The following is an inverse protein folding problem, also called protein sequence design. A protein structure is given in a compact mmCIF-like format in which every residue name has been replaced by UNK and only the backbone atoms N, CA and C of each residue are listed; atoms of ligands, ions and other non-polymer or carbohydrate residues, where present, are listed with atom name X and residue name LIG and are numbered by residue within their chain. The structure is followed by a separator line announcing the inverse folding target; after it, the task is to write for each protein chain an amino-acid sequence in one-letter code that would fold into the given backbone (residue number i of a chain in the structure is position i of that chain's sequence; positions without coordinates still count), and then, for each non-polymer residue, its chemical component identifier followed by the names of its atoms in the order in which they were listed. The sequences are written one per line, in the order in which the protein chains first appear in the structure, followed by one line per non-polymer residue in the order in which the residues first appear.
data_IF_867005099668
#
_entry.id   IF_867005099668
#
_cell.length_a   1.000
_cell.length_b   1.000
_cell.length_c   1.000
_cell.angle_alpha   90.00
_cell.angle_beta   90.00
_cell.angle_gamma   90.00
#
_symmetry.space_group_name_H-M   'P 1'
#
loop_
_entity.id
_entity.type
_entity.pdbx_description
1 polymer ?
#
# COMPACT_ATOMS: atom_id res chain seq x y z
N UNK A 1 54.20 -1.18 2.57
CA UNK A 1 52.71 -0.71 4.21
C UNK A 1 53.50 0.38 4.91
N UNK A 2 53.05 1.56 4.70
CA UNK A 2 53.63 2.59 5.91
C UNK A 2 52.71 2.25 7.24
N UNK A 3 53.04 2.16 8.22
CA UNK A 3 52.52 2.36 9.26
C UNK A 3 52.91 3.42 10.70
N UNK A 4 52.22 4.52 10.07
CA UNK A 4 52.80 5.80 10.88
C UNK A 4 51.81 5.71 12.41
N UNK A 5 52.49 5.72 13.07
CA UNK A 5 51.82 5.93 14.46
C UNK A 5 51.95 7.10 14.89
N UNK A 6 51.64 8.43 14.51
CA UNK A 6 51.61 9.74 14.76
C UNK A 6 51.59 10.26 13.10
N UNK A 7 50.90 11.49 13.78
CA UNK A 7 50.49 12.53 12.65
C UNK A 7 51.76 13.06 12.12
N UNK A 8 52.62 13.25 12.81
CA UNK A 8 54.22 13.53 12.85
C UNK A 8 54.82 12.67 11.53
N UNK A 9 54.54 11.39 11.93
CA UNK A 9 55.09 10.06 11.01
C UNK A 9 54.64 10.02 9.87
N UNK A 10 52.98 10.48 9.42
CA UNK A 10 52.18 10.79 9.09
C UNK A 10 52.65 11.75 7.51
N UNK A 11 53.25 13.00 8.54
CA UNK A 11 53.62 14.22 7.91
C UNK A 11 54.61 13.87 6.92
N UNK A 12 55.73 13.41 7.65
CA UNK A 12 56.69 13.00 7.15
C UNK A 12 57.03 11.96 5.69
N UNK A 13 55.86 11.15 5.76
CA UNK A 13 55.25 10.13 4.67
C UNK A 13 55.14 10.85 2.75
N UNK A 14 54.75 11.86 3.57
CA UNK A 14 54.00 12.92 2.55
C UNK A 14 54.41 13.59 2.15
N UNK A 15 55.95 13.81 2.83
CA UNK A 15 56.97 15.51 2.63
C UNK A 15 55.97 16.75 3.33
N UNK A 16 55.57 16.28 4.52
CA UNK A 16 54.63 17.89 4.88
C UNK A 16 55.27 17.65 6.27
N UNK A 17 54.32 19.27 6.94
CA UNK A 17 54.53 19.46 8.14
C UNK A 17 53.18 19.05 9.25
N UNK A 18 53.41 18.46 10.81
CA UNK A 18 52.21 18.21 11.29
C UNK A 18 52.53 19.20 12.41
N UNK A 19 51.48 20.02 13.11
CA UNK A 19 50.89 20.95 14.18
C UNK A 19 50.61 19.64 15.31
N UNK A 20 51.30 18.89 16.32
CA UNK A 20 50.95 18.16 17.21
C UNK A 20 49.78 17.59 17.04
N UNK A 21 48.46 18.06 17.20
CA UNK A 21 47.48 17.90 17.29
C UNK A 21 46.72 17.80 16.16
N UNK A 22 47.23 18.50 15.16
CA UNK A 22 46.49 18.74 13.75
C UNK A 22 47.83 18.51 12.74
N UNK A 23 46.86 17.89 11.58
CA UNK A 23 47.80 17.18 10.13
C UNK A 23 47.18 18.11 9.16
N UNK A 24 47.63 18.70 8.54
CA UNK A 24 47.34 18.77 6.62
C UNK A 24 48.40 18.94 6.19
N UNK A 25 47.87 17.83 4.75
CA UNK A 25 48.39 17.33 3.71
C UNK A 25 47.70 17.38 2.64
N UNK A 26 48.52 18.73 1.72
CA UNK A 26 47.89 19.09 0.49
C UNK A 26 48.82 18.56 -0.45
N UNK A 27 48.13 17.81 -1.82
CA UNK A 27 49.34 16.98 -2.65
C UNK A 27 50.71 16.08 -2.53
N UNK A 28 49.99 15.33 -1.96
CA UNK A 28 51.59 14.40 -1.31
C UNK A 28 51.02 12.83 -2.02
N UNK A 29 52.34 12.81 -2.29
CA UNK A 29 52.16 11.57 -2.65
C UNK A 29 53.35 10.24 -1.96
N UNK A 30 52.41 9.15 -1.83
CA UNK A 30 52.92 7.66 -0.94
C UNK A 30 52.77 6.30 -1.97
N UNK A 31 53.86 6.09 -2.24
CA UNK A 31 54.46 4.77 -2.94
C UNK A 31 53.90 3.57 -2.15
N UNK A 32 53.65 3.56 -1.38
CA UNK A 32 53.17 2.43 -0.32
C UNK A 32 51.89 2.48 0.24
N UNK A 33 50.99 1.28 0.52
CA UNK A 33 49.83 1.65 1.27
C UNK A 33 49.68 2.33 2.84
N UNK A 34 49.04 2.96 2.67
CA UNK A 34 48.99 3.69 4.59
C UNK A 34 47.95 3.51 5.41
N UNK A 35 48.92 2.91 6.49
CA UNK A 35 47.36 2.56 8.03
C UNK A 35 48.12 3.22 8.80
N UNK A 36 47.19 4.08 9.14
CA UNK A 36 47.40 4.90 10.64
C UNK A 36 46.35 3.92 11.80
N UNK A 37 47.24 3.72 12.91
CA UNK A 37 46.32 2.66 13.29
C UNK A 37 46.84 3.37 15.12
N UNK A 38 45.33 3.60 15.96
CA UNK A 38 45.88 4.54 16.94
C UNK A 38 46.07 5.88 17.34
N UNK A 39 45.54 6.64 16.85
CA UNK A 39 46.11 7.74 16.28
C UNK A 39 44.98 8.73 16.48
N UNK A 40 45.74 9.68 17.86
CA UNK A 40 44.43 11.27 18.27
C UNK A 40 45.00 11.85 17.17
N UNK A 41 43.74 12.58 16.98
CA UNK A 41 43.75 13.73 16.33
C UNK A 41 42.90 14.83 16.62
N UNK A 42 42.98 16.55 16.84
CA UNK A 42 42.24 17.60 16.49
C UNK A 42 41.50 17.44 15.44
N UNK A 43 42.78 17.60 14.21
CA UNK A 43 42.31 17.35 12.73
C UNK A 43 43.02 16.98 11.74
N UNK A 44 42.39 16.03 11.02
CA UNK A 44 43.34 15.10 9.83
C UNK A 44 43.00 15.65 8.37
N UNK A 45 42.73 16.63 7.90
CA UNK A 45 43.08 16.29 6.31
C UNK A 45 43.91 16.52 5.41
N UNK A 46 43.62 15.52 4.29
CA UNK A 46 44.48 15.04 3.49
C UNK A 46 43.52 15.93 1.88
N UNK A 47 43.99 16.47 1.55
CA UNK A 47 43.36 17.20 -0.39
C UNK A 47 44.62 16.46 -0.77
N UNK A 48 43.72 16.16 -2.15
CA UNK A 48 44.98 15.49 -3.50
C UNK A 48 45.89 14.95 -3.29
N UNK A 49 45.84 14.22 -1.72
CA UNK A 49 46.92 13.21 -2.20
C UNK A 49 46.74 11.73 -3.16
N UNK A 50 47.65 10.98 -3.28
CA UNK A 50 47.91 9.78 -4.14
C UNK A 50 48.36 9.10 -2.93
N UNK A 51 47.79 7.63 -2.99
CA UNK A 51 48.69 6.61 -2.19
C UNK A 51 48.00 5.74 -3.31
N UNK A 52 49.54 4.92 -3.81
CA UNK A 52 50.07 3.48 -4.13
C UNK A 52 49.25 2.29 -3.17
N UNK A 53 48.07 1.88 -3.35
CA UNK A 53 47.36 1.03 -2.39
C UNK A 53 46.32 1.77 -1.62
N UNK A 54 45.40 0.80 -0.43
CA UNK A 54 44.69 1.56 0.00
C UNK A 54 45.04 1.87 1.52
N UNK A 55 43.99 3.21 1.82
CA UNK A 55 44.19 4.25 2.63
C UNK A 55 43.28 3.40 4.21
N UNK A 56 43.64 2.92 4.78
CA UNK A 56 43.32 2.48 6.19
C UNK A 56 43.34 3.27 7.40
N UNK A 57 42.62 3.72 8.14
CA UNK A 57 42.63 4.05 9.66
C UNK A 57 41.73 3.37 10.14
N UNK A 58 42.45 3.31 11.10
CA UNK A 58 42.01 2.16 12.67
C UNK A 58 42.34 2.18 14.16
N UNK A 59 41.05 1.98 14.42
CA UNK A 59 41.02 2.59 15.79
C UNK A 59 41.68 3.93 16.42
N UNK A 60 41.40 5.07 15.57
CA UNK A 60 41.20 6.45 15.47
C UNK A 60 40.45 7.19 16.40
N UNK A 61 41.14 8.36 16.82
CA UNK A 61 40.52 9.16 17.18
C UNK A 61 40.58 10.96 17.15
N UNK A 62 39.15 10.86 16.19
CA UNK A 62 39.74 12.11 15.52
C UNK A 62 38.15 13.26 15.30
N UNK A 63 38.59 14.23 15.70
CA UNK A 63 37.62 15.70 16.08
C UNK A 63 37.09 15.75 14.78
N UNK A 64 37.87 15.98 13.53
CA UNK A 64 37.61 16.61 12.09
C UNK A 64 38.57 16.12 11.53
N UNK A 65 37.82 14.71 9.99
CA UNK A 65 38.43 14.20 9.46
C UNK A 65 37.92 14.42 8.53
N UNK A 66 38.43 14.89 7.05
CA UNK A 66 38.47 15.26 6.18
C UNK A 66 39.55 14.64 4.99
N UNK A 67 38.64 13.87 3.55
CA UNK A 67 39.46 13.45 2.79
C UNK A 67 39.10 14.22 1.33
N UNK A 68 39.79 14.75 0.37
CA UNK A 68 39.76 15.08 -0.61
C UNK A 68 39.83 15.49 -1.64
N UNK A 69 39.91 14.57 -2.68
CA UNK A 69 40.64 14.17 -4.06
C UNK A 69 41.52 13.46 -3.66
N UNK A 70 41.77 12.32 -2.78
CA UNK A 70 42.60 11.48 -2.15
C UNK A 70 42.29 9.96 -3.65
N UNK A 71 43.14 10.44 -4.44
CA UNK A 71 43.43 8.92 -4.84
C UNK A 71 43.95 7.57 -3.84
N UNK A 72 43.18 6.34 -4.18
CA UNK A 72 43.59 5.01 -3.65
C UNK A 72 42.93 3.98 -3.71
N UNK A 73 43.51 3.02 -3.78
CA UNK A 73 42.57 1.64 -4.33
C UNK A 73 41.20 1.53 -3.58
N UNK A 74 41.12 2.22 -2.31
CA UNK A 74 40.01 1.93 -0.78
C UNK A 74 40.73 2.89 -0.21
N UNK A 75 39.87 3.40 0.64
CA UNK A 75 39.91 4.05 1.65
C UNK A 75 38.84 3.49 2.96
N UNK A 76 39.67 2.98 3.97
CA UNK A 76 38.65 1.98 4.89
C UNK A 76 38.72 2.66 6.48
N UNK A 77 37.85 3.58 7.26
CA UNK A 77 37.77 3.90 8.14
C UNK A 77 37.17 2.94 9.13
N UNK A 78 37.77 2.12 10.15
CA UNK A 78 37.71 0.61 11.04
C UNK A 78 37.75 1.03 12.63
N UNK A 79 36.82 0.65 13.76
CA UNK A 79 37.17 0.73 14.67
C UNK A 79 37.27 2.56 15.55
N UNK A 80 37.13 3.47 14.15
CA UNK A 80 37.45 4.59 14.72
C UNK A 80 36.24 5.43 15.36
N UNK A 81 36.27 6.42 16.16
CA UNK A 81 35.59 7.40 17.01
C UNK A 81 35.85 8.90 16.17
N UNK A 82 34.91 9.46 15.50
CA UNK A 82 35.43 10.49 14.61
C UNK A 82 34.14 11.36 14.80
N UNK A 83 33.92 12.85 15.16
CA UNK A 83 33.04 13.83 15.73
C UNK A 83 33.11 14.52 14.24
N UNK A 84 33.65 14.62 12.94
CA UNK A 84 33.11 14.91 11.85
C UNK A 84 33.54 14.20 11.41
N UNK A 85 33.34 13.90 10.09
CA UNK A 85 34.05 12.76 8.94
C UNK A 85 33.21 13.46 7.70
N UNK A 86 34.20 14.21 7.01
CA UNK A 86 34.04 14.46 5.31
C UNK A 86 34.97 14.06 4.11
N UNK A 87 34.17 13.29 2.88
CA UNK A 87 34.71 12.56 2.24
C UNK A 87 34.15 13.21 1.05
N UNK A 88 35.36 13.84 -0.16
CA UNK A 88 34.79 14.31 -1.11
C UNK A 88 35.54 13.98 -2.18
N UNK A 89 34.71 14.58 -3.40
CA UNK A 89 35.51 14.27 -4.68
C UNK A 89 36.25 13.05 -4.75
N UNK A 90 36.38 11.80 -4.55
CA UNK A 90 37.27 10.86 -4.68
C UNK A 90 37.12 10.66 -6.27
N UNK A 91 38.73 10.01 -6.94
CA UNK A 91 38.52 9.90 -7.73
C UNK A 91 37.86 8.61 -8.19
N UNK A 92 37.48 7.94 -9.58
CA UNK A 92 36.47 6.70 -10.02
C UNK A 92 37.76 5.68 -9.49
N UNK A 93 36.43 4.22 -9.13
CA UNK A 93 37.57 3.41 -8.76
C UNK A 93 38.00 3.72 -7.18
N UNK A 94 37.79 4.91 -6.56
CA UNK A 94 38.09 4.73 -5.01
C UNK A 94 36.75 4.81 -4.37
N UNK A 95 36.94 3.27 -4.01
CA UNK A 95 35.74 3.47 -2.96
C UNK A 95 36.15 3.48 -1.17
N UNK A 96 34.65 3.88 -0.70
CA UNK A 96 34.80 4.14 0.82
C UNK A 96 34.12 3.09 1.77
N UNK A 97 34.96 2.17 2.41
CA UNK A 97 34.09 1.67 3.62
C UNK A 97 34.35 2.39 5.17
N UNK A 98 33.30 2.30 5.69
CA UNK A 98 33.22 2.73 7.06
C UNK A 98 33.03 1.68 7.90
N UNK A 99 33.20 1.19 8.86
CA UNK A 99 32.48 0.06 9.54
C UNK A 99 33.12 0.24 10.90
N UNK A 100 32.29 -0.34 12.37
CA UNK A 100 32.58 -0.52 13.53
C UNK A 100 32.77 0.73 14.39
N UNK A 101 31.96 1.96 14.19
CA UNK A 101 32.77 3.35 14.65
C UNK A 101 31.36 4.15 15.77
N UNK A 102 31.59 5.66 16.08
CA UNK A 102 30.89 6.43 16.55
C UNK A 102 31.27 7.49 16.15
N UNK A 103 30.26 8.19 15.28
CA UNK A 103 30.25 9.37 14.64
C UNK A 103 29.39 10.65 15.10
N UNK A 104 29.51 11.88 15.08
CA UNK A 104 28.42 13.19 15.12
C UNK A 104 28.20 13.02 13.81
N UNK A 105 28.62 13.51 12.90
CA UNK A 105 28.24 13.66 12.11
C UNK A 105 29.22 12.93 10.08
N UNK A 106 28.56 12.29 9.79
CA UNK A 106 29.11 11.93 8.38
C UNK A 106 28.73 12.15 7.22
N UNK A 107 29.66 13.20 6.32
CA UNK A 107 28.79 13.67 4.84
C UNK A 107 29.93 13.51 3.85
N UNK A 108 29.70 12.57 3.08
CA UNK A 108 30.48 12.01 1.83
C UNK A 108 29.92 12.72 0.51
N UNK A 109 30.77 13.06 -0.35
CA UNK A 109 29.99 13.75 -1.58
C UNK A 109 30.85 13.39 -2.65
N UNK A 110 30.35 13.05 -3.84
CA UNK A 110 30.73 12.94 -5.26
C UNK A 110 31.94 11.40 -5.01
N UNK A 111 31.65 10.59 -4.54
CA UNK A 111 32.34 9.32 -4.16
C UNK A 111 31.68 7.88 -4.91
N UNK A 112 32.83 7.20 -5.61
CA UNK A 112 32.36 5.67 -6.17
C UNK A 112 31.35 4.79 -5.06
N UNK A 113 31.76 3.91 -4.81
CA UNK A 113 31.21 2.63 -4.17
C UNK A 113 31.38 3.43 -2.31
N UNK A 114 30.08 3.36 -1.80
CA UNK A 114 30.02 3.52 -0.41
C UNK A 114 29.26 2.59 0.61
N UNK A 115 30.26 2.05 1.24
CA UNK A 115 29.42 0.98 2.15
C UNK A 115 29.75 1.86 3.75
N UNK A 116 28.73 1.53 4.43
CA UNK A 116 28.63 1.66 6.16
C UNK A 116 28.13 0.54 6.56
N UNK A 117 28.97 0.08 7.60
CA UNK A 117 28.31 -0.77 8.30
C UNK A 117 29.00 -1.02 9.91
N UNK A 118 27.71 -0.94 10.90
CA UNK A 118 27.75 -1.90 12.38
C UNK A 118 27.88 0.26 12.51
N UNK A 119 27.63 1.53 12.53
CA UNK A 119 27.60 2.61 12.61
C UNK A 119 27.30 3.37 13.43
N UNK A 120 27.14 4.15 14.37
CA UNK A 120 26.40 5.03 15.56
C UNK A 120 26.86 6.33 15.17
N UNK A 121 25.82 7.09 14.74
CA UNK A 121 26.03 8.37 13.81
C UNK A 121 24.86 9.28 14.67
N UNK A 122 25.29 9.83 15.78
CA UNK A 122 24.50 10.64 16.79
C UNK A 122 23.68 12.00 16.38
N UNK A 123 24.14 12.05 14.50
CA UNK A 123 23.59 13.42 13.76
C UNK A 123 22.99 12.66 12.80
N UNK A 124 23.80 13.19 11.79
CA UNK A 124 23.30 12.70 10.23
C UNK A 124 24.11 11.99 9.74
N UNK A 125 23.96 11.17 8.97
CA UNK A 125 24.35 10.93 7.63
C UNK A 125 23.90 11.23 6.38
N UNK A 126 24.95 12.38 5.37
CA UNK A 126 24.59 12.67 4.27
C UNK A 126 25.28 12.04 3.09
N UNK A 127 24.34 11.53 1.93
CA UNK A 127 25.45 11.39 0.84
C UNK A 127 24.59 12.08 -0.06
N UNK A 128 25.90 12.67 -0.84
CA UNK A 128 25.44 13.54 -2.21
C UNK A 128 26.42 13.25 -3.35
N UNK A 129 26.23 13.67 -4.70
CA UNK A 129 26.52 13.07 -6.02
C UNK A 129 27.24 11.93 -5.65
N UNK A 130 25.98 10.50 -5.46
CA UNK A 130 26.29 9.16 -5.62
C UNK A 130 26.75 8.77 -7.15
N UNK A 131 27.52 7.96 -7.15
CA UNK A 131 28.26 7.53 -8.38
C UNK A 131 28.72 5.84 -8.72
N UNK A 132 28.64 5.31 -7.65
CA UNK A 132 28.44 4.05 -7.11
C UNK A 132 27.34 3.63 -6.96
N UNK A 133 27.83 2.29 -5.76
CA UNK A 133 26.66 1.38 -5.25
C UNK A 133 26.47 2.32 -3.62
N UNK A 134 25.50 2.29 -2.54
CA UNK A 134 25.37 2.66 -1.60
C UNK A 134 24.82 1.15 -0.62
N UNK A 135 25.49 1.40 0.29
CA UNK A 135 25.29 0.08 1.52
C UNK A 135 25.49 0.48 2.56
N UNK A 136 24.29 0.85 3.25
CA UNK A 136 24.28 0.61 4.54
C UNK A 136 23.49 -0.30 5.81
N UNK A 137 24.31 -1.17 6.47
CA UNK A 137 24.26 -1.83 7.43
C UNK A 137 24.22 -1.72 8.82
N UNK A 138 23.44 -2.31 9.47
CA UNK A 138 23.37 -1.94 10.67
C UNK A 138 23.27 -0.62 11.26
N UNK A 139 23.04 0.69 10.55
CA UNK A 139 23.44 2.24 11.12
C UNK A 139 22.12 2.87 11.69
N UNK A 140 22.93 3.32 12.96
CA UNK A 140 21.75 3.81 13.81
C UNK A 140 22.12 5.34 13.39
N UNK A 141 21.19 6.15 12.50
CA UNK A 141 21.56 7.76 12.90
C UNK A 141 20.67 8.55 13.24
N UNK A 142 20.49 10.04 13.87
CA UNK A 142 19.99 10.59 13.33
C UNK A 142 18.63 11.11 12.39
N UNK A 143 19.28 11.45 11.27
CA UNK A 143 18.90 11.91 10.00
C UNK A 143 19.77 10.80 8.70
N UNK A 144 19.02 10.34 8.20
CA UNK A 144 19.91 9.86 7.03
C UNK A 144 19.12 10.53 5.62
N UNK A 145 20.02 11.25 4.63
CA UNK A 145 19.73 11.41 3.66
C UNK A 145 20.82 10.84 2.55
N UNK A 146 20.29 10.35 1.39
CA UNK A 146 20.74 10.06 0.01
C UNK A 146 20.62 10.80 -1.10
N UNK A 147 21.15 11.13 -1.52
CA UNK A 147 20.65 12.53 -2.82
C UNK A 147 21.24 12.89 -4.12
N UNK A 148 21.32 13.36 -5.11
CA UNK A 148 21.84 14.14 -5.56
C UNK A 148 22.72 13.70 -6.58
N UNK A 149 22.40 13.09 -8.15
CA UNK A 149 23.39 12.47 -9.10
C UNK A 149 24.20 13.16 -9.82
N UNK A 150 25.51 13.48 -9.89
CA UNK A 150 26.24 13.84 -11.03
C UNK A 150 26.25 13.81 -12.07
N UNK A 151 26.02 12.02 -12.47
CA UNK A 151 26.56 11.27 -13.68
C UNK A 151 25.35 10.65 -14.14
N UNK A 152 24.95 10.45 -15.31
CA UNK A 152 23.68 10.12 -15.72
C UNK A 152 23.98 8.08 -16.32
N UNK A 153 25.14 7.98 -14.91
CA UNK A 153 24.76 6.61 -15.42
C UNK A 153 23.42 5.39 -14.38
N UNK A 154 22.99 4.75 -14.54
CA UNK A 154 21.44 4.14 -14.50
C UNK A 154 21.96 2.87 -13.53
N UNK A 155 23.40 2.83 -12.99
CA UNK A 155 23.82 1.37 -12.64
C UNK A 155 24.05 1.24 -10.95
N UNK A 156 23.37 2.85 -10.26
CA UNK A 156 23.63 3.00 -8.77
C UNK A 156 22.68 1.92 -8.19
N UNK A 157 22.70 1.11 -7.39
CA UNK A 157 22.49 0.46 -6.65
C UNK A 157 22.27 1.16 -4.92
N UNK A 158 21.22 1.23 -4.68
CA UNK A 158 21.15 1.55 -2.80
C UNK A 158 20.34 0.42 -1.93
N UNK A 159 21.00 0.08 -1.10
CA UNK A 159 20.90 -1.03 0.20
C UNK A 159 20.51 -0.54 1.09
N UNK A 160 19.63 -0.59 1.92
CA UNK A 160 20.04 -0.23 3.26
C UNK A 160 19.06 -1.27 4.54
N UNK A 161 19.88 -1.77 4.73
CA UNK A 161 19.62 -2.93 5.86
C UNK A 161 19.62 -2.97 7.19
N UNK A 162 18.66 -3.03 8.23
CA UNK A 162 19.09 -2.78 9.63
C UNK A 162 19.18 -1.67 9.91
N UNK A 163 18.65 -0.55 9.26
CA UNK A 163 18.80 0.73 9.95
C UNK A 163 17.74 1.61 10.62
N UNK A 164 18.60 1.98 11.41
CA UNK A 164 17.63 3.16 12.70
C UNK A 164 17.84 4.59 12.60
N UNK A 165 16.57 5.13 11.91
CA UNK A 165 16.62 6.46 11.80
C UNK A 165 15.62 7.55 13.01
N UNK A 166 16.17 8.28 13.75
CA UNK A 166 15.46 8.76 14.98
C UNK A 166 14.87 9.71 13.98
N UNK A 167 15.19 10.38 13.25
CA UNK A 167 14.28 11.79 12.37
C UNK A 167 14.04 10.80 11.25
N UNK A 168 14.13 11.99 9.95
CA UNK A 168 14.32 11.18 8.84
C UNK A 168 15.08 10.39 7.78
N UNK A 169 14.19 9.68 6.83
CA UNK A 169 14.80 8.85 5.91
C UNK A 169 14.93 9.40 4.65
N UNK A 170 15.65 10.36 4.19
CA UNK A 170 15.03 11.39 2.63
C UNK A 170 16.21 10.15 1.75
N UNK A 171 15.80 9.63 0.67
CA UNK A 171 15.99 9.58 -1.05
C UNK A 171 15.68 10.14 -2.00
N UNK A 172 16.45 11.72 -2.27
CA UNK A 172 15.83 12.07 -3.40
C UNK A 172 17.20 12.71 -4.52
N UNK A 173 16.06 12.90 -5.71
CA UNK A 173 16.85 13.20 -6.97
C UNK A 173 17.91 12.46 -7.59
N UNK A 174 17.57 11.04 -7.50
CA UNK A 174 18.12 10.07 -7.71
C UNK A 174 17.54 9.23 -9.29
N UNK A 175 18.72 8.82 -10.47
CA UNK A 175 17.86 7.70 -11.20
C UNK A 175 19.22 6.34 -10.84
N UNK A 176 18.34 5.26 -10.36
CA UNK A 176 19.09 4.10 -9.53
C UNK A 176 18.60 2.94 -10.33
N UNK A 177 19.50 1.60 -10.34
CA UNK A 177 19.26 0.65 -11.04
C UNK A 177 17.58 -0.48 -10.10
N UNK A 178 18.26 0.14 -8.40
CA UNK A 178 17.90 -0.26 -7.46
C UNK A 178 17.61 0.40 -6.64
N UNK A 179 16.37 -0.05 -5.39
CA UNK A 179 16.17 0.75 -3.93
C UNK A 179 15.83 -0.66 -3.35
N UNK A 180 16.36 -1.08 -1.87
CA UNK A 180 16.43 -2.07 -1.42
C UNK A 180 16.32 -2.02 0.30
N UNK A 181 15.47 -1.23 0.87
CA UNK A 181 15.02 -1.09 1.79
C UNK A 181 14.41 -2.48 2.82
N UNK A 182 15.57 -2.88 3.60
CA UNK A 182 15.44 -4.10 4.78
C UNK A 182 15.25 -3.85 6.07
N UNK A 183 14.29 -4.69 6.67
CA UNK A 183 14.33 -4.53 8.31
C UNK A 183 15.02 -2.73 8.63
N UNK A 184 13.87 -1.62 8.41
CA UNK A 184 14.47 -0.28 8.97
C UNK A 184 13.16 0.46 9.21
N UNK A 185 14.09 0.98 10.35
CA UNK A 185 12.94 1.56 11.44
C UNK A 185 13.19 3.57 11.56
N UNK A 186 12.18 4.02 11.19
CA UNK A 186 12.44 5.69 10.98
C UNK A 186 11.16 6.05 12.12
N UNK A 187 11.93 6.74 12.76
CA UNK A 187 10.58 7.09 14.04
C UNK A 187 10.13 8.23 13.55
N UNK A 188 10.32 8.49 12.35
CA UNK A 188 9.75 10.43 11.68
C UNK A 188 9.03 9.69 10.16
N UNK A 189 9.78 10.85 9.14
CA UNK A 189 9.03 10.41 8.21
C UNK A 189 10.20 9.78 7.26
N UNK A 190 9.73 8.77 6.35
CA UNK A 190 10.34 7.84 4.94
C UNK A 190 9.99 8.90 3.94
N UNK A 191 11.14 9.14 3.37
CA UNK A 191 10.49 10.07 1.94
C UNK A 191 11.41 9.68 0.93
N UNK A 192 11.02 8.69 -0.38
CA UNK A 192 11.23 9.01 -1.87
C UNK A 192 10.73 10.05 -2.94
N UNK A 193 11.68 10.62 -2.78
CA UNK A 193 11.13 12.01 -4.04
C UNK A 193 11.92 11.94 -5.47
N UNK A 194 11.41 12.27 -6.35
CA UNK A 194 12.12 12.37 -7.89
C UNK A 194 12.90 11.21 -8.15
N UNK A 195 12.26 9.79 -7.61
CA UNK A 195 13.06 8.69 -7.83
C UNK A 195 13.07 8.58 -9.26
N UNK A 196 14.08 7.58 -10.49
CA UNK A 196 13.64 7.21 -11.53
C UNK A 196 14.21 6.03 -11.12
N UNK A 197 13.65 4.82 -10.85
CA UNK A 197 14.19 3.18 -10.86
C UNK A 197 14.21 2.68 -12.26
N UNK A 198 15.47 1.96 -12.25
CA UNK A 198 15.29 1.12 -14.09
C UNK A 198 14.67 -0.12 -13.51
N UNK A 199 14.92 -0.74 -12.10
CA UNK A 199 14.55 -2.07 -11.48
C UNK A 199 13.32 -1.72 -10.43
N UNK A 200 13.63 -2.61 -9.27
CA UNK A 200 12.91 -2.49 -8.34
C UNK A 200 12.63 -1.52 -8.00
N UNK A 201 11.83 -1.47 -6.57
CA UNK A 201 11.84 -0.06 -5.52
C UNK A 201 11.34 -1.28 -4.37
N UNK A 202 11.94 -1.77 -3.33
CA UNK A 202 11.59 -2.98 -2.42
C UNK A 202 11.70 -2.26 -1.08
N UNK A 203 10.56 -2.44 -0.16
CA UNK A 203 10.34 -1.72 1.12
C UNK A 203 10.01 -3.15 1.93
N UNK A 204 10.88 -3.79 2.71
CA UNK A 204 10.58 -4.92 3.10
C UNK A 204 10.66 -5.04 4.38
N UNK A 205 10.10 -5.15 5.43
CA UNK A 205 9.76 -5.09 6.76
C UNK A 205 10.15 -3.55 7.44
N UNK A 206 9.87 -2.66 6.80
CA UNK A 206 9.96 -1.03 7.11
C UNK A 206 8.87 -0.65 7.95
N UNK A 207 9.43 0.10 9.07
CA UNK A 207 8.76 0.31 10.30
C UNK A 207 8.79 1.58 10.05
N UNK A 208 7.91 2.92 9.95
CA UNK A 208 7.55 3.94 9.93
C UNK A 208 6.54 4.43 10.54
N UNK A 209 7.01 5.14 11.94
CA UNK A 209 5.96 5.78 12.94
C UNK A 209 5.48 7.07 12.37
N UNK A 210 6.22 7.78 11.68
CA UNK A 210 5.68 8.75 10.83
C UNK A 210 5.02 8.75 9.17
N UNK A 211 4.96 9.08 8.60
CA UNK A 211 4.22 9.05 7.19
C UNK A 211 5.26 8.41 5.83
N UNK A 212 5.38 7.55 5.55
CA UNK A 212 5.77 7.42 4.19
C UNK A 212 5.18 8.24 3.06
N UNK A 213 6.63 8.77 2.46
CA UNK A 213 5.97 9.82 0.82
C UNK A 213 6.75 9.52 -0.08
N UNK A 214 6.12 9.09 -0.80
CA UNK A 214 6.40 8.98 -2.27
C UNK A 214 6.00 9.35 -3.41
N UNK A 215 6.96 10.30 -3.95
CA UNK A 215 6.53 11.37 -4.21
C UNK A 215 7.62 11.38 -5.86
N UNK A 216 6.57 11.51 -6.84
CA UNK A 216 7.12 11.73 -8.57
C UNK A 216 8.26 10.30 -8.67
N UNK A 217 8.20 8.85 -7.68
CA UNK A 217 8.69 8.13 -7.99
C UNK A 217 8.48 7.30 -9.47
N UNK A 218 9.27 6.66 -9.83
CA UNK A 218 8.87 6.47 -11.53
C UNK A 218 9.93 4.76 -11.42
N UNK A 219 9.50 4.03 -11.91
CA UNK A 219 9.78 2.74 -11.63
C UNK A 219 9.26 2.17 -13.01
N UNK A 220 10.17 0.43 -13.75
CA UNK A 220 10.27 0.10 -14.23
C UNK A 220 8.93 -1.69 -13.83
N UNK A 221 9.01 -1.41 -12.59
CA UNK A 221 8.46 -2.55 -11.37
C UNK A 221 7.61 -1.93 -11.00
N UNK A 222 6.62 -3.39 -10.79
CA UNK A 222 6.03 -2.50 -9.49
C UNK A 222 6.74 -1.79 -7.81
N UNK A 223 6.06 -0.79 -7.59
CA UNK A 223 6.92 -0.96 -5.95
C UNK A 223 6.25 -1.50 -4.99
N UNK A 224 7.31 -2.14 -4.57
CA UNK A 224 6.86 -3.41 -3.48
C UNK A 224 6.71 -2.83 -1.63
N UNK A 225 5.90 -2.96 -1.22
CA UNK A 225 6.05 -2.88 0.65
C UNK A 225 5.10 -4.56 0.55
N UNK A 226 6.48 -4.83 1.28
CA UNK A 226 5.96 -6.39 2.19
C UNK A 226 6.34 -6.10 3.82
N UNK A 227 5.26 -6.76 4.32
CA UNK A 227 5.75 -7.16 5.99
C UNK A 227 5.73 -5.75 6.49
N UNK A 228 5.25 -4.28 6.19
CA UNK A 228 5.92 -3.41 6.49
C UNK A 228 4.27 -2.49 7.37
N UNK A 229 5.32 -1.70 8.57
CA UNK A 229 4.37 -0.89 9.14
C UNK A 229 4.42 0.58 9.40
N UNK A 230 3.11 0.65 8.81
CA UNK A 230 3.17 2.52 8.74
C UNK A 230 2.14 3.06 9.49
N UNK A 231 2.47 3.96 10.84
CA UNK A 231 1.78 4.50 11.71
C UNK A 231 0.90 5.57 11.07
N UNK A 232 1.61 6.64 10.78
CA UNK A 232 0.73 7.81 9.90
C UNK A 232 0.38 7.85 8.85
N UNK A 233 0.47 6.60 7.97
CA UNK A 233 0.21 6.49 6.55
C UNK A 233 0.93 5.97 5.42
N UNK A 234 0.42 6.40 4.25
CA UNK A 234 1.07 6.37 3.19
C UNK A 234 0.88 7.51 1.99
N UNK A 235 1.38 8.20 1.28
CA UNK A 235 1.11 9.19 0.50
C UNK A 235 1.97 9.10 -0.98
N UNK A 236 1.30 8.87 -1.81
CA UNK A 236 2.10 8.18 -3.34
C UNK A 236 1.61 9.78 -3.72
N UNK A 237 2.62 11.01 -4.38
CA UNK A 237 2.15 11.85 -5.02
C UNK A 237 2.95 11.64 -6.51
N UNK A 238 2.08 11.46 -7.40
CA UNK A 238 2.56 11.64 -9.17
C UNK A 238 3.32 10.34 -9.14
N UNK A 239 3.11 9.29 -8.95
CA UNK A 239 3.53 7.74 -9.09
C UNK A 239 3.23 8.01 -10.80
N UNK A 240 4.39 7.54 -11.50
CA UNK A 240 4.12 6.50 -12.78
C UNK A 240 3.61 5.61 -12.58
N UNK A 241 2.77 4.81 -13.81
CA UNK A 241 2.41 3.17 -13.74
C UNK A 241 3.62 2.75 -14.92
N UNK A 242 4.12 1.51 -14.29
CA UNK A 242 5.31 0.70 -15.50
C UNK A 242 4.44 0.69 -16.76
N UNK A 243 5.32 1.15 -18.06
CA UNK A 243 4.84 0.52 -19.13
C UNK A 243 4.14 -1.07 -18.96
N UNK A 244 4.47 -1.57 -18.30
CA UNK A 244 4.10 -3.07 -19.09
C UNK A 244 2.79 -3.56 -18.14
N UNK A 245 1.94 -2.81 -17.79
CA UNK A 245 0.83 -2.69 -16.76
C UNK A 245 0.63 -3.21 -15.88
N UNK A 246 1.95 -3.73 -15.62
CA UNK A 246 1.94 -3.56 -14.15
C UNK A 246 1.41 -2.99 -13.00
N UNK A 247 0.97 -3.34 -11.52
CA UNK A 247 0.55 -2.45 -10.65
C UNK A 247 1.74 -1.22 -10.48
N UNK A 248 1.27 0.05 -10.28
CA UNK A 248 2.24 0.95 -9.33
C UNK A 248 2.81 0.84 -8.31
N UNK A 249 2.02 -0.18 -7.60
CA UNK A 249 2.12 -0.10 -5.99
C UNK A 249 1.52 -1.62 -5.46
N UNK A 250 2.34 -2.42 -5.07
CA UNK A 250 2.00 -3.63 -4.11
C UNK A 250 2.39 -3.74 -2.52
N UNK A 251 1.12 -3.38 -2.22
CA UNK A 251 1.42 -3.51 -0.43
C UNK A 251 1.00 -5.19 -0.18
N UNK A 252 1.82 -5.54 0.93
CA UNK A 252 1.72 -7.72 1.06
C UNK A 252 1.99 -7.24 2.67
N UNK A 253 1.35 -8.02 3.03
CA UNK A 253 1.42 -8.24 4.57
C UNK A 253 1.78 -7.28 5.47
N UNK A 254 1.54 -6.37 5.24
CA UNK A 254 1.61 -4.44 5.80
C UNK A 254 0.76 -3.98 6.91
N UNK A 255 0.31 -3.59 7.67
CA UNK A 255 -0.41 -2.52 8.28
C UNK A 255 -0.09 -1.04 8.18
N UNK A 256 -0.97 -0.05 8.08
CA UNK A 256 -0.99 1.33 7.76
C UNK A 256 -2.59 1.88 8.40
N UNK A 257 -2.10 2.65 9.60
CA UNK A 257 -2.59 3.31 10.71
C UNK A 257 -4.03 4.61 10.63
N UNK A 258 -3.01 4.94 9.72
CA UNK A 258 -4.03 6.37 9.69
C UNK A 258 -4.82 7.01 8.08
N UNK A 259 -3.77 6.13 6.99
CA UNK A 259 -4.59 6.91 5.83
C UNK A 259 -3.70 6.26 4.68
N UNK A 260 -4.55 5.81 3.26
CA UNK A 260 -3.60 5.67 2.03
C UNK A 260 -3.87 6.75 0.75
N UNK A 261 -3.34 7.25 0.35
CA UNK A 261 -3.84 8.24 -0.66
C UNK A 261 -2.29 8.15 -2.04
N UNK A 262 -2.79 7.74 -2.91
CA UNK A 262 -2.36 7.66 -4.25
C UNK A 262 -2.84 8.37 -5.25
N UNK A 263 -2.23 9.46 -5.63
CA UNK A 263 -1.75 10.19 -6.73
C UNK A 263 -1.33 9.65 -8.17
N UNK A 264 -1.51 9.64 -9.53
CA UNK A 264 -0.83 8.90 -10.41
C UNK A 264 0.00 10.39 -11.22
N UNK A 265 0.79 10.25 -11.79
CA UNK A 265 1.07 11.03 -12.87
C UNK A 265 0.34 10.70 -14.22
N UNK A 266 0.37 9.21 -14.66
CA UNK A 266 0.01 9.25 -15.72
C UNK A 266 -1.15 7.96 -15.82
N UNK A 267 -2.47 8.08 -16.06
CA UNK A 267 -3.20 6.64 -16.36
C UNK A 267 -3.35 6.49 -17.54
N UNK A 268 -3.86 4.85 -17.51
CA UNK A 268 -4.55 4.45 -16.00
C UNK A 268 -3.56 3.47 -15.31
N UNK A 269 -3.86 2.94 -14.06
CA UNK A 269 -2.68 2.42 -13.34
C UNK A 269 -3.12 1.60 -11.98
N UNK A 270 -2.81 0.74 -11.43
CA UNK A 270 -3.46 -0.05 -10.75
C UNK A 270 -2.67 -0.36 -9.00
N UNK A 271 -3.31 -0.53 -7.85
CA UNK A 271 -2.41 -0.50 -6.34
C UNK A 271 -3.12 -1.65 -5.76
N UNK A 272 -2.42 -2.42 -5.34
CA UNK A 272 -2.87 -3.70 -5.22
C UNK A 272 -2.26 -3.62 -3.38
N UNK A 273 -3.52 -3.92 -2.54
CA UNK A 273 -3.46 -4.57 -1.65
C UNK A 273 -3.70 -5.62 -0.79
N UNK A 274 -2.72 -6.72 -0.86
CA UNK A 274 -2.82 -7.86 -0.23
C UNK A 274 -2.37 -8.47 0.88
N UNK A 275 -3.33 -9.04 1.64
CA UNK A 275 -3.08 -9.17 3.25
C UNK A 275 -2.42 -7.85 3.79
N UNK A 276 -3.51 -7.00 3.41
CA UNK A 276 -3.05 -5.56 4.20
C UNK A 276 -3.99 -5.11 4.86
N UNK A 277 -3.73 -4.46 6.70
CA UNK A 277 -4.30 -3.63 7.20
C UNK A 277 -4.37 -2.29 6.80
N UNK A 278 -5.81 -1.69 6.66
CA UNK A 278 -5.74 -0.40 6.96
C UNK A 278 -6.51 0.26 7.74
N UNK A 279 -5.88 0.79 8.97
CA UNK A 279 -6.89 0.96 10.32
C UNK A 279 -7.67 2.31 9.92
N UNK A 280 -7.16 3.09 9.70
CA UNK A 280 -7.67 4.31 9.01
C UNK A 280 -8.42 4.51 7.20
N UNK A 281 -7.90 5.38 6.88
CA UNK A 281 -8.81 5.94 5.48
C UNK A 281 -8.25 5.57 4.26
N UNK A 282 -8.72 5.05 3.43
CA UNK A 282 -8.39 5.19 2.13
C UNK A 282 -8.73 5.97 1.59
N UNK A 283 -8.23 6.81 0.70
CA UNK A 283 -8.29 8.52 -0.14
C UNK A 283 -8.27 8.22 -1.27
N UNK A 284 -9.26 8.98 -2.26
CA UNK A 284 -8.69 8.76 -4.05
C UNK A 284 -8.74 10.09 -4.30
N UNK A 285 -7.53 10.67 -4.18
CA UNK A 285 -7.30 11.91 -4.83
C UNK A 285 -7.28 11.62 -6.27
N UNK A 286 -7.49 12.89 -7.19
CA UNK A 286 -7.57 12.89 -8.26
C UNK A 286 -6.42 13.20 -8.63
N UNK A 287 -5.66 12.36 -9.90
CA UNK A 287 -6.17 11.46 -10.64
C UNK A 287 -5.51 10.22 -9.75
N UNK A 288 -6.77 9.11 -9.29
CA UNK A 288 -6.56 8.10 -8.39
C UNK A 288 -6.09 6.95 -9.20
N UNK A 289 -5.63 6.09 -8.61
CA UNK A 289 -5.25 4.80 -9.24
C UNK A 289 -6.56 3.91 -9.27
N UNK A 290 -6.80 2.74 -9.64
CA UNK A 290 -7.73 1.60 -9.34
C UNK A 290 -6.84 0.62 -8.16
N UNK A 291 -8.00 0.68 -7.21
CA UNK A 291 -7.27 -0.40 -5.66
C UNK A 291 -8.26 -1.91 -6.27
N UNK A 292 -6.97 -2.76 -6.35
CA UNK A 292 -6.93 -4.50 -6.05
C UNK A 292 -7.10 -4.59 -4.49
N UNK A 293 -8.21 -5.20 -4.29
CA UNK A 293 -7.72 -6.00 -2.88
C UNK A 293 -8.27 -7.39 -2.76
N UNK A 294 -7.13 -7.69 -2.23
CA UNK A 294 -6.66 -9.56 -2.07
C UNK A 294 -6.71 -10.30 -0.73
N UNK A 295 -6.68 -11.19 -0.51
CA UNK A 295 -6.39 -11.58 0.37
C UNK A 295 -7.47 -11.71 1.98
N UNK A 296 -6.94 -11.66 2.81
CA UNK A 296 -7.49 -10.87 4.43
C UNK A 296 -6.76 -9.51 4.37
N UNK A 297 -7.68 -8.43 3.65
CA UNK A 297 -7.05 -7.07 3.43
C UNK A 297 -8.51 -6.61 4.23
N UNK A 298 -8.13 -5.50 5.47
CA UNK A 298 -8.92 -4.92 5.80
C UNK A 298 -9.01 -3.59 5.68
N UNK A 299 -10.28 -2.32 5.38
CA UNK A 299 -9.79 -1.12 5.74
C UNK A 299 -10.98 -0.73 6.55
N UNK A 300 -10.55 0.29 7.14
CA UNK A 300 -11.21 0.98 8.22
C UNK A 300 -12.50 1.83 7.93
N UNK A 301 -11.90 2.48 6.59
CA UNK A 301 -12.70 3.62 6.38
C UNK A 301 -12.44 3.95 4.83
N UNK A 302 -12.91 4.72 3.96
CA UNK A 302 -13.03 5.39 2.29
C UNK A 302 -13.72 6.29 2.36
N UNK A 303 -12.86 7.22 1.64
CA UNK A 303 -13.22 8.55 0.97
C UNK A 303 -14.41 8.26 0.24
N UNK A 304 -15.24 8.80 0.88
CA UNK A 304 -16.91 8.78 -0.18
C UNK A 304 -17.27 9.81 -0.50
N UNK A 305 -17.94 10.25 -1.77
CA UNK A 305 -18.06 11.58 -2.25
C UNK A 305 -19.71 11.94 -1.24
N UNK A 306 -19.09 13.06 -0.99
CA UNK A 306 -20.00 14.00 -0.30
C UNK A 306 -21.95 14.39 -0.33
N UNK A 307 -22.30 14.13 -1.47
CA UNK A 307 -23.60 13.75 -2.67
C UNK A 307 -23.67 12.09 -2.06
N UNK A 308 -25.10 11.72 -1.30
CA UNK A 308 -25.54 10.38 -1.85
C UNK A 308 -26.11 9.95 -2.77
N UNK A 309 -25.09 8.86 -3.17
CA UNK A 309 -25.07 8.07 -4.04
C UNK A 309 -26.56 7.82 -4.90
N UNK A 310 -27.23 7.38 -3.99
CA UNK A 310 -29.04 6.98 -4.49
C UNK A 310 -29.34 5.66 -4.72
N UNK A 311 -28.13 5.15 -5.74
CA UNK A 311 -28.85 3.88 -6.72
C UNK A 311 -28.06 3.32 -6.89
N UNK A 312 -28.00 2.13 -7.30
CA UNK A 312 -27.21 0.80 -7.26
C UNK A 312 -26.13 1.09 -8.91
N UNK A 313 -27.14 1.22 -9.69
CA UNK A 313 -26.31 2.17 -10.98
C UNK A 313 -24.74 3.21 -10.30
N UNK A 314 -25.40 3.80 -9.89
CA UNK A 314 -23.81 5.12 -9.64
C UNK A 314 -23.33 4.32 -8.19
N UNK A 315 -23.34 2.94 -7.51
CA UNK A 315 -22.62 2.52 -6.76
C UNK A 315 -21.82 1.93 -7.29
N UNK A 316 -22.28 0.66 -8.74
CA UNK A 316 -21.27 0.29 -9.36
C UNK A 316 -20.50 0.83 -9.86
N UNK A 317 -20.82 1.91 -10.67
CA UNK A 317 -20.27 2.96 -11.10
C UNK A 317 -18.55 3.39 -10.44
N UNK A 318 -19.08 3.59 -8.98
CA UNK A 318 -18.56 4.28 -7.99
C UNK A 318 -17.49 3.14 -7.92
N UNK A 319 -17.90 1.85 -7.41
CA UNK A 319 -16.86 0.83 -7.48
C UNK A 319 -16.04 0.59 -8.46
N UNK A 320 -16.43 0.16 -9.63
CA UNK A 320 -15.59 0.14 -10.84
C UNK A 320 -14.54 1.02 -11.09
N UNK A 321 -15.20 2.51 -11.03
CA UNK A 321 -13.84 3.65 -10.51
C UNK A 321 -12.82 3.35 -10.10
N UNK A 322 -12.99 3.07 -8.41
CA UNK A 322 -12.20 3.20 -7.72
C UNK A 322 -11.37 1.64 -7.54
N UNK A 323 -12.08 0.18 -7.30
CA UNK A 323 -11.46 -0.87 -7.41
C UNK A 323 -11.58 -1.64 -8.86
N UNK A 324 -11.57 -0.79 -10.10
CA UNK A 324 -11.77 -1.44 -11.04
C UNK A 324 -12.43 -2.83 -11.43
N UNK A 325 -12.68 -3.77 -10.73
CA UNK A 325 -13.96 -5.19 -10.62
C UNK A 325 -14.90 -4.47 -9.24
N UNK A 326 -16.12 -4.47 -9.44
CA UNK A 326 -17.68 -4.59 -8.64
C UNK A 326 -17.43 -5.99 -8.28
N UNK A 327 -16.54 -6.18 -7.52
CA UNK A 327 -16.91 -7.41 -6.59
C UNK A 327 -17.18 -7.18 -5.38
N UNK A 328 -17.12 -8.19 -4.47
CA UNK A 328 -18.00 -8.86 -3.27
C UNK A 328 -17.07 -8.16 -2.11
N UNK A 329 -16.00 -8.20 -2.08
CA UNK A 329 -14.85 -7.24 -1.62
C UNK A 329 -14.74 -5.87 -1.42
N UNK A 330 -14.86 -4.82 -2.86
CA UNK A 330 -15.46 -3.57 -3.10
C UNK A 330 -16.62 -3.31 -2.20
N UNK A 331 -17.65 -4.22 -2.52
CA UNK A 331 -18.77 -3.74 -2.02
C UNK A 331 -18.76 -4.14 0.11
N UNK A 332 -18.22 -4.95 0.47
CA UNK A 332 -17.59 -5.30 1.49
C UNK A 332 -16.68 -3.75 2.39
N UNK A 333 -16.52 -3.08 1.71
CA UNK A 333 -15.47 -2.41 1.73
C UNK A 333 -16.27 -0.50 1.95
N UNK A 334 -17.16 -0.76 0.91
CA UNK A 334 -18.17 0.64 1.08
C UNK A 334 -19.13 0.26 1.76
N UNK A 335 -19.48 -0.80 1.84
CA UNK A 335 -20.75 -0.90 3.38
C UNK A 335 -20.13 -0.22 4.48
N UNK A 336 -18.90 -1.08 5.11
CA UNK A 336 -18.16 -0.35 6.00
C UNK A 336 -18.41 0.46 6.40
N UNK A 337 -17.45 1.31 5.59
CA UNK A 337 -17.67 3.37 5.20
C UNK A 337 -19.04 3.89 4.90
N UNK A 338 -19.75 3.21 4.48
CA UNK A 338 -21.43 3.78 4.91
C UNK A 338 -21.74 3.54 5.86
N UNK A 339 -21.60 2.61 6.69
CA UNK A 339 -22.57 1.92 7.97
C UNK A 339 -21.44 3.55 9.02
N UNK A 340 -20.64 3.86 8.82
CA UNK A 340 -19.64 4.29 9.67
C UNK A 340 -20.10 5.77 9.75
N UNK A 341 -20.40 6.15 8.89
CA UNK A 341 -21.20 7.45 8.34
C UNK A 341 -22.70 7.92 8.60
N UNK A 342 -23.49 6.20 8.94
CA UNK A 342 -24.86 6.37 9.40
C UNK A 342 -25.43 6.69 7.98
N UNK A 343 -25.29 6.33 6.82
CA UNK A 343 -25.66 5.69 5.22
C UNK A 343 -26.41 4.81 5.19
N UNK A 344 -27.71 4.72 5.72
CA UNK A 344 -28.14 3.32 5.73
C UNK A 344 -28.46 2.85 5.00
N UNK A 345 -29.08 3.40 3.88
CA UNK A 345 -29.39 3.49 2.53
C UNK A 345 -28.57 2.88 1.42
N UNK A 346 -27.94 3.23 1.34
CA UNK A 346 -26.33 3.13 1.00
C UNK A 346 -25.68 2.04 1.47
N UNK A 347 -25.67 1.57 2.58
CA UNK A 347 -25.03 0.58 3.33
C UNK A 347 -25.81 -0.55 2.94
N UNK A 348 -27.28 -0.60 3.11
CA UNK A 348 -28.39 -1.37 2.33
C UNK A 348 -28.03 -2.06 1.19
N UNK A 349 -27.74 -1.22 0.19
CA UNK A 349 -27.70 -1.67 -0.95
C UNK A 349 -26.00 -2.17 -1.21
N UNK A 350 -25.32 -1.83 -0.73
CA UNK A 350 -23.80 -2.52 -1.10
C UNK A 350 -23.93 -3.80 -0.65
N UNK A 351 -24.70 -4.22 0.78
CA UNK A 351 -24.82 -5.47 1.26
C UNK A 351 -25.57 -6.25 0.19
N UNK A 352 -26.43 -5.75 -0.50
CA UNK A 352 -27.32 -6.51 -1.63
C UNK A 352 -26.48 -6.45 -2.84
N UNK A 353 -25.77 -5.96 -3.21
CA UNK A 353 -24.82 -5.54 -4.13
C UNK A 353 -23.54 -7.10 -3.79
N UNK A 354 -23.01 -6.97 -2.68
CA UNK A 354 -22.21 -7.72 -2.19
C UNK A 354 -22.57 -9.34 -2.07
N UNK A 355 -23.49 -9.30 -1.63
CA UNK A 355 -24.07 -10.83 -1.63
C UNK A 355 -24.80 -11.44 -3.61
N UNK A 356 -25.15 -10.40 -3.96
CA UNK A 356 -25.05 -10.58 -5.65
C UNK A 356 -23.82 -11.26 -6.41
N UNK A 357 -22.64 -10.57 -5.81
CA UNK A 357 -21.25 -10.80 -6.41
C UNK A 357 -21.11 -12.03 -5.65
N UNK A 358 -21.18 -12.65 -4.49
CA UNK A 358 -20.44 -13.73 -3.69
C UNK A 358 -20.92 -14.57 -4.60
N UNK A 359 -22.40 -14.80 -4.97
CA UNK A 359 -23.32 -16.00 -5.97
C UNK A 359 -22.55 -16.23 -6.82
N UNK A 360 -21.93 -15.02 -7.58
CA UNK A 360 -21.20 -15.30 -9.31
C UNK A 360 -20.03 -16.62 -8.87
N UNK A 361 -19.52 -16.41 -8.12
CA UNK A 361 -18.56 -17.31 -7.63
C UNK A 361 -18.89 -18.76 -7.63
N UNK A 362 -20.05 -18.97 -6.90
CA UNK A 362 -20.46 -20.36 -7.03
C UNK A 362 -20.60 -21.45 -8.15
N UNK A 363 -20.27 -22.69 -7.79
CA UNK A 363 -21.04 -24.02 -8.95
C UNK A 363 -22.07 -23.32 -9.25
N UNK A 364 -22.48 -23.97 -11.09
CA UNK A 364 -23.67 -23.51 -11.69
C UNK A 364 -25.08 -23.48 -10.91
N UNK A 365 -25.05 -24.96 -10.17
CA UNK A 365 -26.21 -25.53 -9.59
C UNK A 365 -26.37 -24.99 -8.16
N UNK A 366 -25.36 -24.34 -7.42
CA UNK A 366 -25.51 -23.46 -6.31
C UNK A 366 -25.85 -22.18 -6.69
N UNK A 367 -25.60 -21.63 -8.14
CA UNK A 367 -25.85 -20.18 -7.89
C UNK A 367 -27.13 -19.90 -8.56
N UNK A 368 -28.06 -21.11 -8.53
CA UNK A 368 -29.22 -20.80 -8.41
C UNK A 368 -30.30 -20.87 -7.50
N UNK A 369 -29.59 -22.07 -6.56
CA UNK A 369 -29.84 -22.13 -5.07
C UNK A 369 -29.66 -21.08 -4.23
N UNK A 370 -28.37 -20.40 -4.71
CA UNK A 370 -28.13 -19.16 -3.66
C UNK A 370 -28.53 -17.82 -4.61
N UNK A 371 -28.26 -18.37 -5.80
CA UNK A 371 -29.69 -16.72 -6.30
C UNK A 371 -30.66 -16.68 -5.59
N UNK A 372 -31.67 -17.70 -5.18
CA UNK A 372 -33.40 -17.58 -4.54
C UNK A 372 -32.89 -17.91 -3.13
N UNK A 373 -31.99 -18.18 -2.57
CA UNK A 373 -32.29 -18.54 -0.72
C UNK A 373 -31.06 -16.80 -0.12
N UNK A 374 -29.95 -17.00 -0.85
CA UNK A 374 -29.10 -15.68 -0.06
C UNK A 374 -29.07 -14.28 -0.91
N UNK A 375 -29.39 -14.21 -1.96
CA UNK A 375 -29.88 -13.27 -3.07
C UNK A 375 -31.59 -13.01 -3.00
N UNK A 376 -32.35 -13.48 -3.11
CA UNK A 376 -33.98 -13.84 -2.92
C UNK A 376 -34.07 -13.84 -1.17
N UNK A 377 -34.53 -14.49 -0.82
CA UNK A 377 -34.91 -14.84 0.62
C UNK A 377 -34.18 -13.91 1.90
N UNK A 378 -32.75 -14.19 2.00
CA UNK A 378 -31.84 -13.03 2.62
C UNK A 378 -31.88 -11.39 2.59
N UNK A 379 -31.24 -11.51 0.90
CA UNK A 379 -31.32 -10.48 0.15
C UNK A 379 -32.56 -9.41 0.32
N UNK A 380 -33.92 -10.08 0.20
CA UNK A 380 -35.19 -9.16 0.22
C UNK A 380 -35.48 -8.64 1.32
N UNK A 381 -34.86 -8.92 2.85
CA UNK A 381 -35.14 -7.87 3.44
C UNK A 381 -34.06 -6.00 3.78
N UNK A 382 -34.24 -5.76 2.35
CA UNK A 382 -33.38 -4.74 1.94
C UNK A 382 -34.51 -3.69 0.88
N UNK A 383 -34.72 -5.01 -0.10
CA UNK A 383 -35.32 -4.60 -1.44
C UNK A 383 -36.90 -5.27 -1.50
N UNK A 384 -37.77 -4.57 -1.41
CA UNK A 384 -39.32 -4.53 -1.74
C UNK A 384 -39.52 -5.22 -2.84
N UNK A 385 -38.62 -4.66 -3.91
CA UNK A 385 -39.04 -4.75 -5.35
C UNK A 385 -38.90 -6.58 -5.64
N UNK A 386 -38.25 -7.18 -5.56
CA UNK A 386 -38.04 -8.80 -5.45
C UNK A 386 -39.38 -10.06 -4.87
N UNK A 387 -39.27 -9.19 -3.40
CA UNK A 387 -40.89 -10.03 -2.68
C UNK A 387 -42.10 -9.76 -4.15
N UNK A 388 -42.47 -8.06 -3.99
CA UNK A 388 -43.15 -8.08 -4.90
C UNK A 388 -43.73 -8.38 -6.48
N UNK A 389 -42.32 -8.28 -6.44
CA UNK A 389 -42.07 -9.30 -8.02
C UNK A 389 -42.94 -11.00 -7.64
N UNK A 390 -42.49 -11.42 -7.05
CA UNK A 390 -42.64 -12.90 -6.49
C UNK A 390 -44.18 -13.35 -6.46
N UNK A 391 -44.59 -12.30 -5.84
CA UNK A 391 -46.35 -11.96 -5.65
C UNK A 391 -47.17 -12.16 -6.40
N UNK A 392 -46.37 -11.12 -7.11
CA UNK A 392 -47.46 -10.34 -8.44
C UNK A 392 -47.52 -11.82 -9.36
N UNK A 393 -45.98 -12.16 -9.34
CA UNK A 393 -46.09 -13.39 -10.63
C UNK A 393 -46.72 -14.51 -9.86
N UNK A 394 -46.65 -14.70 -8.96
CA UNK A 394 -47.27 -16.00 -7.91
C UNK A 394 -48.89 -15.95 -8.85
N UNK A 395 -49.54 -14.57 -7.95
CA UNK A 395 -50.94 -14.33 -8.33
C UNK A 395 -51.06 -14.34 -10.12
N UNK A 396 -50.30 -14.06 -10.84
CA UNK A 396 -50.70 -14.02 -12.57
C UNK A 396 -50.32 -15.47 -12.56
N UNK A 397 -49.53 -16.46 -12.39
CA UNK A 397 -49.31 -17.73 -12.41
C UNK A 397 -50.71 -18.80 -12.07
N UNK A 398 -50.93 -18.26 -10.79
CA UNK A 398 -51.92 -18.88 -10.28
C UNK A 398 -53.15 -19.13 -10.60
N UNK A 399 -53.49 -17.66 -11.31
CA UNK A 399 -54.64 -16.85 -12.22
C UNK A 399 -54.61 -17.78 -13.63
N UNK A 400 -53.52 -17.80 -13.68
CA UNK A 400 -53.53 -18.71 -15.16
C UNK A 400 -54.06 -19.99 -15.49
N UNK A 401 -53.32 -20.69 -14.38
CA UNK A 401 -53.78 -22.16 -14.24
C UNK A 401 -55.20 -22.19 -13.75
N UNK A 402 -55.42 -21.33 -12.76
CA UNK A 402 -57.18 -21.45 -12.05
C UNK A 402 -58.30 -21.16 -12.75
N UNK A 403 -57.48 -20.48 -14.22
CA UNK A 403 -58.53 -20.28 -15.73
C UNK A 403 -58.28 -21.31 -16.60
N UNK A 404 -56.98 -22.20 -16.49
CA UNK A 404 -56.64 -23.04 -17.79
C UNK A 404 -57.32 -24.55 -17.55
N UNK A 405 -57.16 -24.13 -16.21
CA UNK A 405 -57.81 -25.85 -15.24
C UNK A 405 -59.40 -25.44 -15.22
N UNK A 406 -59.98 -25.02 -14.72
CA UNK A 406 -61.36 -24.39 -14.57
C UNK A 406 -61.77 -25.03 -13.34
N UNK A 407 -61.08 -24.55 -12.47
CA UNK A 407 -60.80 -24.46 -10.77
C UNK A 407 -62.50 -25.39 -10.69
N UNK A 408 -62.15 -26.37 -10.06
CA UNK A 408 -63.89 -27.18 -9.58
C UNK A 408 -65.23 -25.99 -9.41
N UNK A 409 -65.77 -25.59 -10.57
CA UNK A 409 -67.28 -24.63 -10.79
C UNK A 409 -66.86 -23.36 -10.05
N UNK A 410 -66.56 -22.83 -9.50
CA UNK A 410 -65.91 -21.25 -9.47
C UNK A 410 -65.23 -20.69 -10.60
N UNK A 411 -64.56 -21.66 -11.36
CA UNK A 411 -63.97 -20.42 -12.13
C UNK A 411 -64.11 -21.29 -13.55
N UNK A 412 -65.07 -20.63 -14.75
CA UNK A 412 -65.30 -20.93 -15.73
C UNK A 412 -64.04 -20.71 -16.98
N UNK A 413 -63.58 -22.52 -17.66
CA UNK A 413 -62.61 -22.37 -18.66
C UNK A 413 -62.08 -20.90 -18.95
N UNK A 414 -61.41 -20.34 -19.05
CA UNK A 414 -61.46 -18.68 -20.05
C UNK A 414 -62.01 -17.35 -19.43
N UNK A 415 -62.20 -17.63 -18.26
CA UNK A 415 -62.68 -16.60 -17.40
C UNK A 415 -61.53 -15.81 -16.74
N UNK A 416 -60.13 -15.44 -16.93
CA UNK A 416 -59.35 -14.82 -16.69
C UNK A 416 -59.70 -13.65 -15.38
N UNK A 417 -60.52 -12.85 -15.52
CA UNK A 417 -60.93 -12.11 -14.58
C UNK A 417 -61.51 -12.69 -13.14
N UNK A 418 -62.16 -13.71 -13.47
CA UNK A 418 -62.35 -15.13 -12.15
C UNK A 418 -61.47 -15.16 -11.60
N UNK A 419 -60.33 -15.97 -12.03
CA UNK A 419 -59.51 -16.48 -11.62
C UNK A 419 -58.10 -15.68 -11.03
N UNK A 420 -57.70 -14.69 -11.78
CA UNK A 420 -56.96 -13.56 -11.02
C UNK A 420 -57.72 -12.85 -9.52
N UNK A 421 -59.30 -13.19 -9.63
CA UNK A 421 -59.41 -12.45 -8.39
C UNK A 421 -59.41 -13.49 -7.56
N UNK A 422 -59.96 -15.13 -7.76
CA UNK A 422 -59.67 -16.45 -6.44
C UNK A 422 -58.00 -16.28 -6.56
N UNK A 423 -56.85 -16.30 -7.59
CA UNK A 423 -55.94 -16.02 -7.04
C UNK A 423 -54.89 -14.86 -6.04
N UNK A 424 -55.28 -13.71 -6.22
CA UNK A 424 -55.32 -12.42 -5.54
C UNK A 424 -56.02 -13.16 -4.10
N UNK A 425 -57.01 -13.34 -4.08
CA UNK A 425 -57.80 -13.76 -2.48
C UNK A 425 -56.86 -14.75 -1.76
N UNK A 426 -56.34 -15.97 -2.37
CA UNK A 426 -55.69 -17.02 -1.55
C UNK A 426 -54.51 -16.21 -1.60
N UNK A 427 -53.31 -15.59 -2.25
CA UNK A 427 -52.48 -15.73 -1.75
C UNK A 427 -52.22 -13.76 -0.79
N UNK A 428 -53.56 -13.07 -1.08
CA UNK A 428 -53.93 -11.95 0.06
C UNK A 428 -54.52 -12.80 1.02
N UNK A 429 -54.63 -13.85 1.74
CA UNK A 429 -55.36 -14.07 2.53
C UNK A 429 -57.27 -13.06 2.73
N UNK A 430 -57.42 -12.80 1.61
CA UNK A 430 -58.94 -12.29 1.39
C UNK A 430 -59.87 -12.87 1.39
N UNK A 431 -60.97 -13.29 1.60
CA UNK A 431 -61.82 -13.86 1.37
C UNK A 431 -63.02 -12.86 0.11
N UNK A 432 -62.95 -13.52 -0.45
CA UNK A 432 -64.16 -12.48 -1.58
C UNK A 432 -65.56 -13.01 -1.87
N UNK A 433 -65.66 -14.31 -1.22
CA UNK A 433 -66.99 -14.50 -0.78
C UNK A 433 -67.11 -15.52 -2.14
N UNK A 434 -66.71 -15.91 -2.72
CA UNK A 434 -66.70 -16.93 -4.11
C UNK A 434 -67.67 -18.37 -3.70
N UNK A 435 -68.35 -19.01 -3.93
CA UNK A 435 -68.61 -20.35 -3.37
C UNK A 435 -67.95 -21.02 -3.68
N UNK A 436 -67.65 -22.27 -2.27
CA UNK A 436 -66.31 -22.99 -2.06
C UNK A 436 -66.27 -24.03 -3.32
N UNK A 437 -65.93 -24.02 -4.32
CA UNK A 437 -65.99 -25.09 -5.17
C UNK A 437 -64.77 -25.95 -5.19
N UNK A 438 -63.58 -25.73 -3.97
CA UNK A 438 -62.44 -26.42 -4.08
C UNK A 438 -62.51 -27.82 -3.24
N UNK A 439 -63.70 -28.06 -3.63
CA UNK A 439 -64.24 -29.16 -2.97
C UNK A 439 -63.07 -30.72 -3.11
N UNK A 440 -62.33 -30.88 -3.17
CA UNK A 440 -61.12 -31.98 -3.44
C UNK A 440 -59.99 -31.76 -2.60
N UNK A 441 -59.52 -32.94 -1.49
CA UNK A 441 -58.14 -32.41 -0.22
C UNK A 441 -57.27 -31.80 -1.67
N UNK A 442 -56.98 -32.12 -2.30
CA UNK A 442 -55.83 -31.70 -3.24
C UNK A 442 -55.73 -30.03 -3.40
N UNK A 443 -57.25 -29.34 -4.00
CA UNK A 443 -57.33 -28.08 -4.05
C UNK A 443 -57.37 -27.49 -2.67
N UNK A 444 -57.60 -28.28 -1.83
CA UNK A 444 -57.45 -27.61 -0.35
C UNK A 444 -56.15 -27.35 0.32
N UNK A 445 -54.96 -28.66 -0.06
CA UNK A 445 -53.66 -28.48 0.37
C UNK A 445 -53.09 -27.30 -0.65
N UNK A 446 -53.15 -27.35 -2.25
CA UNK A 446 -52.77 -26.45 -2.92
C UNK A 446 -53.34 -24.91 -2.52
N UNK A 447 -54.54 -24.25 -2.18
CA UNK A 447 -54.78 -23.31 -1.59
C UNK A 447 -53.96 -22.95 -0.12
N UNK A 448 -54.13 -23.93 1.07
CA UNK A 448 -53.44 -23.95 2.21
C UNK A 448 -51.99 -23.34 2.14
N UNK A 449 -51.42 -24.04 0.56
CA UNK A 449 -50.00 -23.38 0.84
C UNK A 449 -49.69 -22.03 -0.44
N UNK A 450 -50.66 -21.76 -0.93
CA UNK A 450 -50.49 -20.27 -1.82
C UNK A 450 -51.22 -19.44 -0.51
N UNK A 451 -52.22 -19.86 0.34
CA UNK A 451 -51.59 -18.89 1.57
C UNK A 451 -51.03 -18.40 2.74
N UNK A 452 -50.14 -19.78 2.71
CA UNK A 452 -49.01 -19.69 3.73
C UNK A 452 -47.99 -19.04 3.18
N UNK A 453 -47.52 -19.22 1.67
CA UNK A 453 -46.56 -18.59 1.10
C UNK A 453 -46.64 -17.08 1.01
N UNK A 454 -48.24 -16.45 0.67
CA UNK A 454 -48.48 -15.41 0.23
C UNK A 454 -48.26 -14.42 1.21
N UNK A 455 -48.98 -15.03 2.74
CA UNK A 455 -48.69 -14.26 4.18
C UNK A 455 -47.36 -13.79 4.72
N UNK A 456 -46.36 -15.12 3.95
CA UNK A 456 -44.82 -14.49 4.36
C UNK A 456 -44.23 -13.52 3.41
N UNK A 457 -44.57 -13.84 1.84
CA UNK A 457 -44.41 -12.89 1.16
C UNK A 457 -44.66 -11.47 1.64
N UNK A 458 -46.08 -11.43 2.38
CA UNK A 458 -46.81 -10.16 2.52
C UNK A 458 -46.11 -9.60 3.47
N UNK A 459 -45.75 -10.24 5.11
CA UNK A 459 -44.90 -10.12 6.15
C UNK A 459 -43.52 -9.72 5.92
N UNK A 460 -42.83 -10.01 4.58
CA UNK A 460 -41.87 -9.68 4.45
C UNK A 460 -41.58 -8.39 3.57
N UNK A 461 -42.67 -8.28 3.16
CA UNK A 461 -43.01 -6.87 2.63
C UNK A 461 -43.34 -6.04 3.82
N UNK A 462 -44.42 -6.00 4.46
CA UNK A 462 -44.46 -4.93 5.54
C UNK A 462 -43.11 -4.86 6.29
N UNK A 463 -42.47 -5.92 6.83
CA UNK A 463 -41.43 -5.45 7.48
C UNK A 463 -40.47 -4.71 6.84
N UNK A 464 -40.15 -5.01 5.65
CA UNK A 464 -39.25 -4.32 4.91
C UNK A 464 -39.45 -2.29 4.68
N UNK A 465 -40.76 -2.34 4.62
CA UNK A 465 -41.81 -1.23 4.39
C UNK A 465 -41.45 -0.28 5.96
N UNK A 466 -42.11 -1.46 7.07
CA UNK A 466 -41.81 -0.83 8.47
C UNK A 466 -39.89 -0.46 8.89
N UNK A 467 -39.26 -1.26 7.82
CA UNK A 467 -37.81 -0.71 8.73
C UNK A 467 -37.24 0.74 7.62
N UNK A 468 -38.05 0.66 6.02
CA UNK A 468 -38.16 1.51 5.48
C UNK A 468 -38.71 3.21 6.17
N UNK A 469 -39.84 3.44 6.92
CA UNK A 469 -39.90 3.81 7.55
C UNK A 469 -39.34 4.48 8.55
N UNK A 470 -39.36 3.97 9.67
CA UNK A 470 -38.61 3.88 11.40
C UNK A 470 -37.56 4.32 10.77
N UNK A 471 -36.29 4.35 9.85
CA UNK A 471 -35.17 4.51 9.45
C UNK A 471 -35.26 5.99 8.52
#
# INVERSE_FOLDING_TARGET
MHRPTSLTELAAVFGATADGRSCRIDDGEADAPICLEGVRAERLELTGCDVDGPLLLRDCFIDDLRLSGCAAEGIVIAGCHVQRLVIRNLPPGSGVSVSEGDYERISIHDVGEISLDAIECQGGVTVTGIRGQVELNRVTAKSVSLGEQLTAAPDVRIRLSRVRVMDNLEIHDLRVLAVDLRDCLVDRNLRLRRLSATGQVVLDDVRCEGRLFLGGVTSRAAILITGSTLRDGLEGERLRSPADGSPVLTLTGSAVGSSIGVTLATQPGEVILRDTAVDGRLTFPAPSPRYRIEGVTTIGDVQLPPTPVGSTARLRELADRHFGESGATAYGVLRAAFAVRQRMREEDLCYFLQRHAEVRFLPWHRRWLGRYVLGGVLGWGVSIVPPVRALSLGILVTGLVLTATGAGKAVSPGDLPAGLTLAAALWFNVGTGLPQGLGTGRWTALAVTFTVTGLLLVTIIVGITIRRLVR
#
